data_IF_676976472910
#
_entry.id   IF_676976472910
#
_cell.length_a   1.000
_cell.length_b   1.000
_cell.length_c   1.000
_cell.angle_alpha   90.00
_cell.angle_beta   90.00
_cell.angle_gamma   90.00
#
_symmetry.space_group_name_H-M   'P 1'
#
loop_
_entity.id
_entity.type
_entity.pdbx_description
1 polymer ?
#
# COMPACT_ATOMS: atom_id res chain seq x y z
N UNK A 1 7.22 1.82 29.50
CA UNK A 1 7.62 1.87 28.36
C UNK A 1 6.48 3.06 28.18
N UNK A 2 7.12 3.73 27.48
CA UNK A 2 6.39 5.50 26.84
C UNK A 2 5.52 5.47 25.80
N UNK A 3 4.28 5.81 26.21
CA UNK A 3 3.46 5.64 25.51
C UNK A 3 3.26 6.50 24.16
N UNK A 4 3.57 7.40 23.86
CA UNK A 4 4.15 7.87 22.73
C UNK A 4 5.11 7.33 21.68
N UNK A 5 6.01 6.03 22.52
CA UNK A 5 6.86 5.01 21.69
C UNK A 5 5.85 3.93 21.29
N UNK A 6 4.96 3.55 22.22
CA UNK A 6 3.91 2.47 22.05
C UNK A 6 2.76 2.72 20.29
N UNK A 7 3.11 4.03 20.29
CA UNK A 7 1.45 4.67 19.74
C UNK A 7 2.41 4.51 17.89
N UNK A 8 3.65 4.94 18.32
CA UNK A 8 4.80 5.13 17.30
C UNK A 8 4.64 3.93 16.53
N UNK A 9 5.43 3.01 16.98
CA UNK A 9 5.53 1.32 17.02
C UNK A 9 4.04 1.18 16.30
N UNK A 10 3.17 1.29 17.12
CA UNK A 10 1.95 1.25 16.10
C UNK A 10 1.32 1.47 14.83
N UNK A 11 2.19 2.44 14.99
CA UNK A 11 1.74 3.49 13.29
C UNK A 11 2.69 3.04 12.13
N UNK A 12 3.71 2.33 12.26
CA UNK A 12 4.99 2.50 11.88
C UNK A 12 4.66 0.83 11.33
N UNK A 13 4.02 -0.47 12.50
CA UNK A 13 3.41 -1.52 11.85
C UNK A 13 2.58 -1.56 11.42
N UNK A 14 1.06 -0.79 11.42
CA UNK A 14 0.08 -0.99 10.75
C UNK A 14 -0.30 -0.15 9.52
N UNK A 15 0.58 0.58 9.39
CA UNK A 15 0.33 1.90 8.05
C UNK A 15 1.73 2.54 7.48
N UNK A 16 1.31 2.52 6.23
CA UNK A 16 2.14 2.91 5.27
C UNK A 16 2.14 4.38 5.10
N UNK A 17 3.02 5.76 4.75
CA UNK A 17 2.75 6.59 4.40
C UNK A 17 2.71 6.39 2.32
N UNK A 18 2.54 7.45 2.17
CA UNK A 18 2.29 7.06 0.31
C UNK A 18 4.04 6.58 -0.43
N UNK A 19 5.34 6.86 0.13
CA UNK A 19 6.35 6.37 -0.55
C UNK A 19 6.53 5.48 0.31
N UNK A 20 6.06 5.09 1.43
CA UNK A 20 6.98 3.71 1.63
C UNK A 20 5.34 2.26 0.69
N UNK A 21 4.62 2.53 1.12
CA UNK A 21 3.52 2.14 0.15
C UNK A 21 3.82 1.85 -1.13
N UNK A 22 4.61 2.99 -2.17
CA UNK A 22 5.07 2.91 -3.57
C UNK A 22 6.08 2.08 -3.40
N UNK A 23 7.16 2.11 -2.51
CA UNK A 23 8.18 1.58 -2.56
C UNK A 23 7.93 -0.04 -2.49
N UNK A 24 7.03 -0.37 -1.00
CA UNK A 24 6.92 -1.78 -1.07
C UNK A 24 6.09 -2.35 -1.93
N UNK A 25 5.19 -2.36 -2.59
CA UNK A 25 5.00 -2.53 -4.08
C UNK A 25 5.78 -2.70 -5.16
N UNK A 26 7.07 -1.73 -5.24
CA UNK A 26 8.02 -1.83 -6.36
C UNK A 26 7.07 -1.34 -7.54
N UNK A 27 6.23 0.02 -7.63
CA UNK A 27 5.49 0.76 -8.70
C UNK A 27 5.82 2.05 -9.04
N UNK A 28 5.42 2.32 -10.29
CA UNK A 28 5.69 3.77 -10.28
C UNK A 28 4.42 4.62 -10.05
N UNK A 29 5.01 5.70 -9.09
CA UNK A 29 3.87 6.62 -8.55
C UNK A 29 2.44 6.70 -9.29
N UNK A 30 2.15 7.08 -10.95
CA UNK A 30 1.39 6.97 -11.50
C UNK A 30 0.46 5.93 -11.75
N UNK A 31 1.11 4.65 -11.39
CA UNK A 31 0.17 3.12 -11.08
C UNK A 31 -0.19 3.27 -9.75
N UNK A 32 0.70 3.98 -8.60
CA UNK A 32 -0.03 3.71 -7.62
C UNK A 32 -1.11 4.34 -7.36
N UNK A 33 -0.90 5.77 -7.87
CA UNK A 33 -2.01 6.46 -8.06
C UNK A 33 -3.23 5.99 -8.65
N UNK A 34 -3.42 5.25 -10.02
CA UNK A 34 -4.42 4.42 -10.76
C UNK A 34 -5.23 3.71 -9.37
N UNK A 35 -3.89 2.57 -9.07
CA UNK A 35 -4.77 1.62 -7.46
C UNK A 35 -5.84 2.10 -6.96
N UNK A 36 -5.56 2.88 -6.21
CA UNK A 36 -6.22 4.37 -5.24
C UNK A 36 -7.48 5.23 -5.93
N UNK A 37 -7.01 5.76 -7.19
CA UNK A 37 -8.39 6.16 -7.93
C UNK A 37 -9.15 5.34 -8.10
N UNK A 38 -8.70 3.87 -8.01
CA UNK A 38 -9.93 2.63 -9.09
C UNK A 38 -10.13 1.92 -7.66
N UNK A 39 -10.30 2.28 -6.30
CA UNK A 39 -10.73 1.66 -5.07
C UNK A 39 -9.37 0.83 -4.79
N UNK A 40 -8.63 0.00 -5.28
CA UNK A 40 -8.11 -0.96 -5.13
C UNK A 40 -7.10 -0.65 -3.85
N UNK A 41 -6.68 0.31 -3.35
CA UNK A 41 -5.86 0.64 -2.17
C UNK A 41 -6.99 1.55 -1.52
N UNK A 42 -7.25 1.56 0.03
CA UNK A 42 -7.84 2.28 0.69
C UNK A 42 -6.73 3.47 1.28
N UNK A 43 -7.26 4.89 0.94
CA UNK A 43 -6.61 6.04 1.44
C UNK A 43 -7.30 6.25 2.62
N UNK A 44 -6.42 6.54 3.72
CA UNK A 44 -6.84 7.38 4.57
C UNK A 44 -6.57 8.70 4.86
N UNK A 45 -7.51 9.71 4.88
CA UNK A 45 -7.30 11.27 5.33
C UNK A 45 -7.00 11.63 6.63
N UNK A 46 -6.37 11.92 7.11
CA UNK A 46 -6.29 13.06 8.53
C UNK A 46 -6.10 14.18 8.86
N UNK A 47 -6.69 15.56 8.31
CA UNK A 47 -6.08 16.37 8.75
C UNK A 47 -5.10 16.30 7.15
N UNK A 48 -3.88 16.93 7.13
CA UNK A 48 -2.70 16.69 6.56
C UNK A 48 -1.91 15.85 5.94
N UNK A 49 -2.23 14.35 6.90
CA UNK A 49 -1.75 13.34 6.90
C UNK A 49 -2.40 11.88 5.98
N UNK A 50 -1.79 11.32 5.34
CA UNK A 50 -2.19 10.39 4.50
C UNK A 50 -1.28 9.23 4.53
N UNK A 51 -2.07 8.27 5.03
CA UNK A 51 -1.91 6.58 5.45
C UNK A 51 -2.42 5.72 4.71
N UNK A 52 -1.96 4.57 4.25
CA UNK A 52 -2.57 3.42 3.83
C UNK A 52 -2.31 2.47 4.54
N UNK A 53 -3.44 1.22 5.03
CA UNK A 53 -3.14 0.00 5.83
C UNK A 53 -1.60 -0.42 5.14
N UNK A 54 -0.96 -1.16 6.18
CA UNK A 54 -0.32 -2.06 5.54
C UNK A 54 -0.27 -3.48 4.65
N UNK A 55 -1.80 -4.03 5.43
CA UNK A 55 -2.47 -5.64 5.47
C UNK A 55 -2.72 -5.51 3.71
N UNK A 56 -3.51 -4.17 3.34
CA UNK A 56 -3.76 -4.28 2.14
C UNK A 56 -2.87 -4.13 0.66
N UNK A 57 -1.71 -3.69 1.22
CA UNK A 57 -0.36 -3.04 0.50
C UNK A 57 0.08 -4.40 0.62
N UNK A 58 0.41 -5.08 1.48
CA UNK A 58 0.87 -6.39 1.56
C UNK A 58 0.19 -7.23 0.58
N UNK A 59 -1.39 -7.50 0.74
CA UNK A 59 -2.20 -8.67 -0.13
C UNK A 59 -1.98 -8.26 -1.70
N UNK A 60 -1.77 -6.88 -1.72
CA UNK A 60 -1.88 -6.35 -2.84
C UNK A 60 -0.70 -6.79 -4.21
N UNK A 61 0.58 -6.93 -3.07
CA UNK A 61 1.92 -7.41 -3.33
C UNK A 61 1.72 -8.70 -4.07
N UNK A 62 1.41 -9.48 -3.12
CA UNK A 62 1.06 -11.10 -3.03
C UNK A 62 0.26 -11.33 -4.14
N UNK A 63 -0.81 -10.54 -4.59
CA UNK A 63 -1.81 -11.70 -6.01
C UNK A 63 -0.96 -10.82 -7.03
N UNK A 64 -0.27 -9.94 -6.82
CA UNK A 64 0.31 -9.22 -8.41
C UNK A 64 0.74 -9.88 -9.02
N UNK A 65 1.23 -11.55 -8.99
CA UNK A 65 1.47 -12.85 -10.06
C UNK A 65 0.30 -13.30 -10.37
N UNK A 66 -0.60 -13.51 -9.60
CA UNK A 66 -2.02 -13.63 -9.96
C UNK A 66 -2.38 -13.27 -11.09
N UNK A 67 -2.75 -11.75 -10.64
CA UNK A 67 -3.35 -10.88 -11.89
C UNK A 67 -2.14 -10.91 -13.10
N UNK A 68 -1.01 -10.97 -12.79
CA UNK A 68 -0.26 -10.85 -14.45
C UNK A 68 -0.83 -11.89 -15.14
N UNK A 69 -0.70 -12.97 -14.60
CA UNK A 69 -1.10 -14.35 -15.09
C UNK A 69 -2.32 -14.23 -15.89
N UNK A 70 -3.78 -13.45 -14.70
CA UNK A 70 -4.81 -13.75 -15.39
C UNK A 70 -5.10 -12.87 -16.78
N UNK A 71 -4.33 -11.36 -16.43
CA UNK A 71 -4.34 -10.07 -17.42
C UNK A 71 -3.87 -10.58 -18.80
N UNK A 72 -2.37 -11.37 -18.48
CA UNK A 72 -1.51 -11.49 -19.60
C UNK A 72 -0.93 -12.63 -19.75
N UNK A 73 -1.55 -13.87 -20.12
CA UNK A 73 -0.92 -15.14 -20.32
C UNK A 73 -0.03 -15.77 -20.82
N UNK A 74 -0.38 -14.90 -22.36
CA UNK A 74 0.58 -15.19 -23.41
C UNK A 74 2.12 -14.65 -23.37
N UNK A 75 2.53 -13.64 -22.33
CA UNK A 75 3.74 -12.71 -22.25
C UNK A 75 5.22 -13.23 -21.62
N UNK A 76 5.34 -14.95 -21.71
CA UNK A 76 6.03 -15.97 -21.24
C UNK A 76 7.20 -15.46 -22.35
#
# INVERSE_FOLDING_TARGET
MDKQKQLRELLDREFLSRQEAIDYLDISKQCFHSLVARGKITKIKKGSAVLFYRYEIEHRKNIAPELFEKYRPYQR
#
